data_IF_311132646207
#
_entry.id   IF_311132646207
#
_cell.length_a   1.000
_cell.length_b   1.000
_cell.length_c   1.000
_cell.angle_alpha   90.00
_cell.angle_beta   90.00
_cell.angle_gamma   90.00
#
_symmetry.space_group_name_H-M   'P 1'
#
loop_
_entity.id
_entity.type
_entity.pdbx_description
1 polymer ?
#
# COMPACT_ATOMS: atom_id res chain seq x y z
N UNK A 1 90.42 8.61 -32.81
CA UNK A 1 89.72 7.38 -32.21
C UNK A 1 88.54 7.19 -33.04
N UNK A 2 88.80 6.60 -34.01
CA UNK A 2 87.24 7.23 -35.25
C UNK A 2 87.69 6.19 -36.77
N UNK A 3 88.41 5.41 -36.61
CA UNK A 3 87.91 4.13 -37.46
C UNK A 3 86.87 3.05 -37.34
N UNK A 4 86.92 2.48 -36.33
CA UNK A 4 86.20 1.67 -36.23
C UNK A 4 84.72 1.89 -36.08
N UNK A 5 84.58 2.89 -35.19
CA UNK A 5 83.08 3.84 -35.26
C UNK A 5 82.87 4.23 -36.55
N UNK A 6 83.65 4.32 -37.62
CA UNK A 6 82.75 4.52 -39.04
C UNK A 6 82.83 3.28 -39.76
N UNK A 7 83.60 2.17 -39.72
CA UNK A 7 82.97 1.15 -40.12
C UNK A 7 81.73 0.28 -39.44
N UNK A 8 81.63 0.62 -38.33
CA UNK A 8 80.19 0.14 -37.37
C UNK A 8 79.03 0.63 -38.37
N UNK A 9 79.15 1.92 -38.32
CA UNK A 9 78.09 2.84 -39.01
C UNK A 9 77.93 2.22 -40.03
N UNK A 10 79.15 2.23 -41.19
CA UNK A 10 78.58 1.91 -42.57
C UNK A 10 78.35 -0.14 -42.69
N UNK A 11 78.68 -0.72 -41.35
CA UNK A 11 78.32 -2.01 -41.27
C UNK A 11 76.64 -1.87 -40.72
N UNK A 12 76.83 -1.04 -40.16
CA UNK A 12 74.95 -1.23 -39.65
C UNK A 12 74.06 -0.70 -40.73
N UNK A 13 74.63 0.12 -41.70
CA UNK A 13 74.03 1.04 -42.90
C UNK A 13 73.82 -0.16 -44.19
N UNK A 14 74.71 -0.50 -44.14
CA UNK A 14 75.09 -2.00 -45.15
C UNK A 14 73.39 -2.52 -44.80
N UNK A 15 73.56 -3.46 -43.43
CA UNK A 15 72.44 -4.47 -42.88
C UNK A 15 71.43 -3.67 -42.74
N UNK A 16 70.75 -2.75 -43.01
CA UNK A 16 69.44 -2.06 -42.51
C UNK A 16 69.40 -1.72 -44.43
N UNK A 17 69.93 -1.39 -44.88
CA UNK A 17 69.52 -2.04 -46.28
C UNK A 17 69.55 -3.25 -47.09
N UNK A 18 70.24 -4.18 -46.96
CA UNK A 18 69.90 -5.39 -47.05
C UNK A 18 68.77 -6.02 -45.80
N UNK A 19 68.28 -5.51 -45.33
CA UNK A 19 67.01 -6.06 -44.32
C UNK A 19 65.97 -5.35 -44.47
N UNK A 20 66.23 -4.00 -45.12
CA UNK A 20 64.68 -3.43 -45.97
C UNK A 20 63.96 -4.04 -45.96
N UNK A 21 62.45 -4.09 -45.61
CA UNK A 21 61.68 -4.67 -45.92
C UNK A 21 60.77 -4.07 -47.31
N UNK A 22 60.86 -4.57 -48.47
CA UNK A 22 60.32 -4.24 -50.00
C UNK A 22 58.81 -3.97 -49.82
N UNK A 23 58.38 -2.71 -50.71
CA UNK A 23 57.11 -2.69 -51.25
C UNK A 23 56.05 -3.59 -50.29
N UNK A 24 55.05 -3.77 -49.68
CA UNK A 24 54.25 -4.34 -49.35
C UNK A 24 53.22 -4.44 -49.77
N UNK A 25 52.78 -5.63 -50.85
CA UNK A 25 52.09 -5.65 -52.12
C UNK A 25 50.65 -6.21 -51.63
N UNK A 26 50.85 -6.16 -50.52
CA UNK A 26 49.54 -6.94 -50.00
C UNK A 26 48.05 -6.03 -49.90
N UNK A 27 46.81 -6.84 -50.21
CA UNK A 27 45.95 -5.86 -50.00
C UNK A 27 45.66 -5.31 -48.75
N UNK A 28 45.29 -4.01 -48.11
CA UNK A 28 44.92 -3.89 -46.63
C UNK A 28 43.91 -5.32 -46.19
N UNK A 29 43.94 -5.83 -45.37
CA UNK A 29 42.84 -6.87 -45.11
C UNK A 29 41.94 -6.12 -44.12
N UNK A 30 40.64 -5.84 -44.36
CA UNK A 30 39.53 -5.21 -43.61
C UNK A 30 39.63 -5.68 -42.32
N UNK A 31 40.03 -5.19 -41.19
CA UNK A 31 39.91 -5.81 -39.60
C UNK A 31 38.72 -5.39 -39.19
N UNK A 32 37.70 -6.60 -39.32
CA UNK A 32 36.32 -5.90 -38.41
C UNK A 32 34.85 -6.66 -38.78
N UNK A 33 34.45 -6.58 -37.92
CA UNK A 33 32.83 -7.13 -38.05
C UNK A 33 32.71 -6.85 -39.72
N UNK A 34 31.13 -7.53 -40.26
CA UNK A 34 30.75 -7.23 -41.36
C UNK A 34 29.44 -6.63 -41.31
N UNK A 35 29.66 -6.35 -40.33
CA UNK A 35 27.94 -4.79 -39.88
C UNK A 35 28.75 -3.40 -40.75
N UNK A 36 28.07 -2.85 -41.19
CA UNK A 36 28.16 -1.34 -41.38
C UNK A 36 27.63 -0.49 -40.17
N UNK A 37 28.54 0.48 -40.27
CA UNK A 37 28.29 1.89 -39.43
C UNK A 37 27.27 2.07 -38.96
N UNK A 38 26.75 2.28 -39.96
CA UNK A 38 24.82 2.69 -39.45
C UNK A 38 24.28 1.39 -39.28
N UNK A 39 24.52 0.19 -39.40
CA UNK A 39 23.87 -0.45 -38.83
C UNK A 39 24.11 -0.79 -37.41
N UNK A 40 25.15 -0.73 -37.18
CA UNK A 40 25.88 -0.69 -35.75
C UNK A 40 25.28 0.58 -34.82
N UNK A 41 25.39 1.58 -35.47
CA UNK A 41 24.43 2.84 -34.75
C UNK A 41 22.87 2.60 -34.34
N UNK A 42 21.99 2.09 -35.33
CA UNK A 42 20.71 1.70 -35.25
C UNK A 42 20.59 0.78 -34.24
N UNK A 43 21.75 -0.58 -34.36
CA UNK A 43 21.32 -1.20 -32.91
C UNK A 43 21.57 -0.82 -31.55
N UNK A 44 23.12 -0.38 -31.23
CA UNK A 44 22.99 0.85 -30.27
C UNK A 44 21.69 1.56 -29.92
N UNK A 45 21.05 2.33 -30.95
CA UNK A 45 20.03 3.33 -30.88
C UNK A 45 19.00 2.23 -29.97
N UNK A 46 18.55 1.41 -30.93
CA UNK A 46 17.44 0.24 -30.46
C UNK A 46 17.85 -0.15 -29.07
N UNK A 47 19.14 -0.52 -28.72
CA UNK A 47 19.34 -1.46 -27.24
C UNK A 47 19.11 -0.38 -26.13
N UNK A 48 19.27 0.77 -26.31
CA UNK A 48 19.50 1.93 -25.47
C UNK A 48 17.78 2.61 -25.63
N UNK A 49 17.24 2.50 -26.44
CA UNK A 49 15.62 2.53 -25.93
C UNK A 49 15.00 1.26 -25.57
N UNK A 50 15.15 0.13 -25.48
CA UNK A 50 14.69 -1.01 -24.92
C UNK A 50 14.92 -1.28 -23.53
N UNK A 51 16.38 -0.81 -23.23
CA UNK A 51 16.94 -0.61 -21.62
C UNK A 51 16.12 0.68 -21.18
N UNK A 52 15.99 1.41 -21.70
CA UNK A 52 15.12 2.63 -21.06
C UNK A 52 13.73 2.03 -20.32
N UNK A 53 12.86 1.82 -21.28
CA UNK A 53 11.73 1.30 -21.18
C UNK A 53 11.88 0.31 -20.43
N UNK A 54 12.50 -1.01 -20.24
CA UNK A 54 12.79 -2.36 -19.04
C UNK A 54 13.72 -1.64 -17.66
N UNK A 55 14.04 -0.57 -17.45
CA UNK A 55 14.64 0.02 -16.02
C UNK A 55 13.10 0.98 -15.65
N UNK A 56 12.70 1.55 -16.17
CA UNK A 56 11.49 2.08 -16.62
C UNK A 56 10.11 1.39 -15.38
N UNK A 57 10.01 -0.07 -16.36
CA UNK A 57 9.32 -1.08 -15.79
C UNK A 57 9.67 -1.77 -14.66
N UNK A 58 10.69 -1.63 -14.18
CA UNK A 58 11.60 -2.07 -13.52
C UNK A 58 11.39 -1.51 -12.25
N UNK A 59 11.59 -0.27 -12.11
CA UNK A 59 11.27 0.96 -11.34
C UNK A 59 9.70 1.05 -10.57
N UNK A 60 8.99 1.17 -12.11
CA UNK A 60 7.29 1.26 -11.39
C UNK A 60 6.86 -0.13 -11.10
N UNK A 61 7.57 -1.19 -10.70
CA UNK A 61 7.07 -2.33 -10.25
C UNK A 61 7.34 -2.66 -8.73
N UNK A 62 8.74 -2.21 -8.76
CA UNK A 62 9.05 -1.97 -7.31
C UNK A 62 8.79 -0.99 -6.60
N UNK A 63 7.86 0.11 -7.34
CA UNK A 63 7.37 1.16 -6.44
C UNK A 63 6.02 0.79 -6.03
N UNK A 64 5.09 0.29 -7.08
CA UNK A 64 4.25 -0.69 -6.58
C UNK A 64 4.19 -1.85 -5.71
N UNK A 65 5.30 -2.61 -5.44
CA UNK A 65 4.99 -3.78 -4.65
C UNK A 65 5.74 -3.29 -3.18
N UNK A 66 6.56 -2.07 -3.41
CA UNK A 66 6.83 -1.04 -1.93
C UNK A 66 5.43 -0.52 -1.26
N UNK A 67 4.45 0.12 -2.44
CA UNK A 67 3.27 0.95 -1.88
C UNK A 67 2.00 -0.37 -1.48
N UNK A 68 2.05 -1.08 -1.83
CA UNK A 68 1.21 -2.76 -1.56
C UNK A 68 1.35 -2.72 -0.21
N UNK A 69 2.59 -3.10 0.29
CA UNK A 69 3.56 -3.50 1.57
C UNK A 69 2.57 -2.44 2.52
N UNK A 70 2.63 -1.13 1.64
CA UNK A 70 2.49 -0.46 3.08
C UNK A 70 1.07 -0.21 3.11
N UNK A 71 0.09 -0.77 2.39
CA UNK A 71 -1.06 -0.09 2.26
C UNK A 71 -1.38 -1.45 3.19
N UNK A 72 -0.90 -2.77 3.02
CA UNK A 72 -1.50 -3.78 3.86
C UNK A 72 -0.89 -3.65 5.15
N UNK A 73 0.01 -3.32 5.49
CA UNK A 73 0.55 -2.41 7.18
C UNK A 73 -0.55 -1.63 7.78
N UNK A 74 -0.86 -0.15 6.44
CA UNK A 74 -1.87 0.23 7.16
C UNK A 74 -3.34 -0.60 7.46
N UNK A 75 -3.70 -1.40 6.44
CA UNK A 75 -4.94 -2.32 6.70
C UNK A 75 -5.29 -2.85 7.76
N UNK A 76 -3.50 -3.74 8.17
CA UNK A 76 -4.00 -3.96 9.33
C UNK A 76 -4.10 -3.90 10.65
N UNK A 77 -3.23 -2.32 10.98
CA UNK A 77 -3.47 -1.10 12.18
C UNK A 77 -4.72 -0.97 11.85
N UNK A 78 -5.36 -0.66 10.88
CA UNK A 78 -6.97 -0.21 10.86
C UNK A 78 -7.91 -1.08 11.68
N UNK A 79 -7.66 -2.44 10.94
CA UNK A 79 -8.54 -3.76 11.37
C UNK A 79 -8.49 -3.67 13.13
N UNK A 80 -7.09 -3.48 13.18
CA UNK A 80 -6.49 -3.95 14.89
C UNK A 80 -7.26 -2.46 15.63
N UNK A 81 -7.48 -1.48 14.83
CA UNK A 81 -8.27 0.13 15.83
C UNK A 81 -9.70 -0.53 16.09
N UNK A 82 -10.02 -0.89 14.74
CA UNK A 82 -11.61 -1.10 14.57
C UNK A 82 -11.83 -2.67 15.97
N UNK A 83 -11.18 -3.11 15.99
CA UNK A 83 -11.76 -4.12 17.06
C UNK A 83 -11.24 -3.65 18.35
N UNK A 84 -10.63 -3.26 18.34
CA UNK A 84 -10.25 -2.55 19.69
C UNK A 84 -11.71 -1.44 19.94
N UNK A 85 -12.16 -0.71 18.98
CA UNK A 85 -13.37 0.29 19.16
C UNK A 85 -14.35 -0.73 19.07
N UNK A 86 -14.98 -1.38 18.52
CA UNK A 86 -15.69 -2.18 18.47
C UNK A 86 -16.17 -3.03 20.05
N UNK A 87 -14.73 -3.84 20.86
CA UNK A 87 -14.66 -4.30 21.99
C UNK A 87 -14.92 -3.50 23.26
N UNK A 88 -14.90 -1.93 22.78
CA UNK A 88 -15.04 -0.88 24.02
C UNK A 88 -16.45 -0.78 23.56
N UNK A 89 -16.86 -0.36 22.98
CA UNK A 89 -18.77 -0.25 22.03
C UNK A 89 -19.51 -1.53 22.83
N UNK A 90 -18.67 -2.53 22.49
CA UNK A 90 -19.56 -3.98 23.21
C UNK A 90 -19.73 -3.72 24.79
N UNK A 91 -18.39 -3.01 25.22
CA UNK A 91 -18.41 -3.40 27.42
C UNK A 91 -19.29 -1.85 27.49
N UNK A 92 -19.30 -0.94 26.80
CA UNK A 92 -20.25 0.00 26.93
C UNK A 92 -21.96 -0.40 26.60
N UNK A 93 -22.08 -1.04 26.03
CA UNK A 93 -23.55 -1.53 25.32
C UNK A 93 -23.89 -2.76 26.30
N UNK A 94 -23.07 -3.65 26.99
CA UNK A 94 -23.04 -4.32 28.12
C UNK A 94 -23.31 -3.54 29.61
N UNK A 95 -22.69 -2.38 29.85
CA UNK A 95 -22.75 -1.35 31.11
C UNK A 95 -24.15 -0.84 30.87
N UNK A 96 -24.69 -0.43 29.88
CA UNK A 96 -26.05 0.36 29.59
C UNK A 96 -26.92 -1.04 30.06
N UNK A 97 -26.67 -1.75 29.68
CA UNK A 97 -28.25 -2.93 29.91
C UNK A 97 -27.97 -3.39 30.99
N UNK A 98 -26.96 -3.34 31.84
CA UNK A 98 -27.22 -3.82 33.42
C UNK A 98 -27.97 -2.47 33.75
N UNK A 99 -27.57 -1.32 33.61
CA UNK A 99 -28.32 -0.18 34.80
C UNK A 99 -29.66 -0.58 33.96
N UNK A 100 -29.83 -0.78 32.73
CA UNK A 100 -30.97 -0.58 32.54
C UNK A 100 -31.98 -1.55 33.26
N UNK A 101 -31.59 -2.68 33.28
CA UNK A 101 -32.17 -3.72 33.80
C UNK A 101 -32.33 -3.77 35.27
N UNK A 102 -31.24 -3.42 36.26
CA UNK A 102 -31.26 -2.42 37.42
C UNK A 102 -32.46 -1.40 37.82
N UNK A 103 -32.56 -0.73 36.96
CA UNK A 103 -33.58 0.64 36.67
C UNK A 103 -35.34 -0.04 36.74
N UNK A 104 -35.02 -1.11 35.62
CA UNK A 104 -36.47 -1.62 35.18
C UNK A 104 -37.01 -2.51 36.51
N UNK A 105 -36.15 -3.11 37.18
CA UNK A 105 -36.17 -3.92 38.58
C UNK A 105 -36.79 -3.05 39.28
N UNK A 106 -35.64 -2.15 40.14
CA UNK A 106 -36.36 -1.24 40.92
C UNK A 106 -37.92 -0.25 40.71
N UNK A 107 -37.88 -0.09 39.49
CA UNK A 107 -39.16 0.55 38.64
C UNK A 107 -40.49 -0.86 39.30
N UNK A 108 -40.37 -1.99 39.04
CA UNK A 108 -41.20 -2.79 38.96
C UNK A 108 -41.44 -3.12 40.51
N UNK A 109 -40.49 -3.27 41.14
CA UNK A 109 -40.37 -3.30 42.77
C UNK A 109 -41.39 -2.29 43.48
N UNK A 110 -41.35 -1.15 42.58
CA UNK A 110 -41.78 -0.23 43.54
C UNK A 110 -43.12 -0.09 42.71
N UNK A 111 -43.89 -0.16 41.95
CA UNK A 111 -45.33 0.04 41.41
C UNK A 111 -46.06 -1.13 41.73
N UNK A 112 -45.42 -2.30 42.13
CA UNK A 112 -45.69 -3.49 43.03
C UNK A 112 -46.22 -3.48 44.19
N UNK A 113 -44.98 -2.54 44.95
CA UNK A 113 -45.43 -2.05 46.77
C UNK A 113 -46.45 -1.02 46.38
N UNK A 114 -46.59 -0.09 45.65
CA UNK A 114 -47.81 0.67 45.61
C UNK A 114 -49.10 -0.15 45.48
N UNK A 115 -49.70 -0.76 44.05
CA UNK A 115 -50.19 -1.56 43.92
C UNK A 115 -51.27 -2.49 45.10
N UNK A 116 -49.86 -3.00 45.99
CA UNK A 116 -50.38 -3.71 46.92
C UNK A 116 -50.85 -3.10 48.41
N UNK A 117 -50.12 -1.67 48.33
CA UNK A 117 -50.46 -0.76 49.26
C UNK A 117 -52.02 -0.21 49.53
N UNK A 118 -52.62 -0.03 47.60
CA UNK A 118 -53.38 -0.11 47.22
C UNK A 118 -54.87 -1.04 47.06
N UNK A 119 -54.64 -1.91 47.21
CA UNK A 119 -55.46 -3.49 47.29
C UNK A 119 -55.54 -3.63 48.92
N UNK A 120 -54.53 -3.15 49.97
CA UNK A 120 -55.05 -3.02 51.24
C UNK A 120 -55.36 -1.89 51.76
N UNK A 121 -55.21 -0.87 51.14
CA UNK A 121 -55.84 0.19 51.61
C UNK A 121 -57.74 0.41 51.07
N UNK A 122 -57.94 -0.22 50.36
CA UNK A 122 -59.53 -0.51 50.05
C UNK A 122 -60.11 -1.12 51.22
N UNK A 123 -61.02 -0.12 52.16
CA UNK A 123 -62.06 -1.14 52.57
C UNK A 123 -62.89 -1.33 51.43
N UNK A 124 -63.97 -2.48 51.51
CA UNK A 124 -64.31 -2.86 50.24
C UNK A 124 -65.26 -1.75 50.23
N UNK A 125 -65.47 -1.09 49.23
CA UNK A 125 -66.39 -0.13 49.31
C UNK A 125 -67.37 -0.44 48.54
N UNK A 126 -68.25 -1.12 49.09
CA UNK A 126 -70.09 -1.33 48.98
C UNK A 126 -70.76 -0.24 47.48
N UNK A 127 -70.85 -0.94 46.65
CA UNK A 127 -71.08 -0.22 45.58
C UNK A 127 -71.84 0.69 45.52
N UNK A 128 -71.39 2.23 45.98
CA UNK A 128 -72.32 3.19 45.31
C UNK A 128 -72.54 3.17 44.00
N UNK A 129 -73.95 2.96 43.12
CA UNK A 129 -74.16 3.04 42.40
C UNK A 129 -74.26 4.44 41.24
N UNK A 130 -73.46 4.64 40.62
CA UNK A 130 -73.01 5.97 40.14
C UNK A 130 -74.47 5.75 38.95
N UNK A 131 -75.23 6.35 39.23
CA UNK A 131 -76.43 6.96 38.06
C UNK A 131 -75.83 7.47 36.90
N UNK A 132 -75.29 7.05 35.74
CA UNK A 132 -75.25 8.09 34.79
C UNK A 132 -76.46 8.58 34.28
N UNK A 133 -76.14 9.93 34.68
CA UNK A 133 -77.04 11.28 34.24
C UNK A 133 -76.14 11.92 32.70
N UNK A 134 -76.58 11.10 31.57
CA UNK A 134 -76.11 11.84 30.36
C UNK A 134 -76.37 13.25 30.03
N UNK A 135 -75.45 14.00 29.64
CA UNK A 135 -76.01 15.92 28.99
C UNK A 135 -76.55 15.90 28.20
N UNK A 136 -77.69 16.18 28.33
CA UNK A 136 -78.38 16.69 27.27
C UNK A 136 -77.30 18.27 26.98
N UNK A 137 -77.00 17.64 25.39
CA UNK A 137 -76.55 18.86 24.81
C UNK A 137 -77.57 20.02 24.90
N UNK A 138 -76.83 21.15 25.03
CA UNK A 138 -77.57 22.59 25.15
C UNK A 138 -76.71 23.60 23.89
N UNK A 139 -77.12 23.74 22.75
CA UNK A 139 -76.60 24.58 22.02
C UNK A 139 -76.76 25.96 22.22
N UNK A 140 -75.24 26.73 22.24
CA UNK A 140 -75.40 28.05 21.98
C UNK A 140 -74.19 28.38 21.35
#
# INVERSE_FOLDING_TARGET
>A
TSSVAKKELDDLDRWKEEHRPGPIKLTPQRLGGKESETQARQKQQMTLMQSKYQQKYKREEYIRTKKAAEEAEILKKKAIQREKAERLEAKKRQGEMQRREMYFEDQYYKTNELLNRLDLGLPKSDSCQIVNHGPESTAW
#
